data_IF_336941683029
#
_entry.id   IF_336941683029
#
_cell.length_a   1.000
_cell.length_b   1.000
_cell.length_c   1.000
_cell.angle_alpha   90.00
_cell.angle_beta   90.00
_cell.angle_gamma   90.00
#
_symmetry.space_group_name_H-M   'P 1'
#
loop_
_entity.id
_entity.type
_entity.pdbx_description
1 polymer ?
#
# COMPACT_ATOMS: atom_id res chain seq x y z
N UNK A 1 21.49 30.84 -16.83
CA UNK A 1 21.59 29.67 -17.03
C UNK A 1 20.72 29.07 -15.31
N UNK A 2 19.89 28.78 -16.03
CA UNK A 2 19.32 26.98 -14.52
C UNK A 2 19.23 25.78 -14.84
N UNK A 3 20.74 25.69 -13.92
CA UNK A 3 21.21 24.31 -13.70
C UNK A 3 20.03 23.57 -13.95
N UNK A 4 19.78 22.51 -14.71
CA UNK A 4 18.92 21.62 -14.81
C UNK A 4 19.08 19.88 -13.90
N UNK A 5 18.78 20.94 -12.25
CA UNK A 5 18.83 19.29 -11.53
C UNK A 5 18.66 18.13 -12.55
N UNK A 6 19.47 17.15 -13.03
CA UNK A 6 18.97 16.04 -13.31
C UNK A 6 18.51 14.92 -12.14
N UNK A 7 17.05 15.35 -11.70
CA UNK A 7 16.64 14.59 -10.88
C UNK A 7 16.67 13.37 -11.74
N UNK A 8 17.02 12.04 -11.18
CA UNK A 8 16.72 10.18 -11.58
C UNK A 8 15.86 9.82 -10.88
N UNK A 9 14.30 9.12 -11.24
CA UNK A 9 13.79 9.21 -10.80
C UNK A 9 13.48 7.75 -11.03
N UNK A 10 13.27 6.43 -10.17
CA UNK A 10 13.19 4.97 -10.32
C UNK A 10 11.91 4.55 -10.20
N UNK A 11 11.62 4.24 -11.06
CA UNK A 11 10.15 3.54 -10.95
C UNK A 11 10.09 1.57 -10.88
N UNK A 12 9.50 0.99 -9.98
CA UNK A 12 8.83 -0.39 -10.05
C UNK A 12 7.50 -0.44 -10.53
N UNK A 13 6.81 -0.98 -11.46
CA UNK A 13 5.41 -1.60 -11.33
C UNK A 13 5.25 -2.89 -12.32
N UNK A 14 4.61 -3.67 -11.38
CA UNK A 14 4.47 -5.02 -11.23
C UNK A 14 2.98 -5.45 -11.59
N UNK A 15 2.81 -5.99 -12.80
CA UNK A 15 1.77 -6.36 -13.27
C UNK A 15 1.28 -8.19 -13.42
N UNK A 16 0.64 -8.41 -12.52
CA UNK A 16 0.14 -9.88 -12.35
C UNK A 16 -1.37 -10.12 -12.91
N UNK A 17 -1.87 -11.31 -13.67
CA UNK A 17 -3.38 -11.32 -14.14
C UNK A 17 -3.59 -9.91 -14.91
N UNK A 18 -3.19 -9.56 -15.55
CA UNK A 18 -3.29 -7.74 -16.26
C UNK A 18 -4.10 -6.82 -15.33
N UNK A 19 -3.41 -6.97 -14.06
CA UNK A 19 -3.86 -5.87 -13.39
C UNK A 19 -2.75 -5.84 -12.12
N UNK A 20 -2.26 -4.01 -12.18
CA UNK A 20 -1.48 -3.32 -11.71
C UNK A 20 -1.62 -3.94 -10.18
N UNK A 21 -0.42 -4.56 -9.53
CA UNK A 21 -0.54 -4.65 -8.26
C UNK A 21 0.22 -3.91 -7.61
N UNK A 22 1.33 -3.42 -7.92
CA UNK A 22 2.08 -3.21 -7.04
C UNK A 22 2.94 -1.94 -7.51
N UNK A 23 3.10 -0.75 -7.15
CA UNK A 23 3.63 0.68 -8.08
C UNK A 23 4.39 1.51 -6.90
N UNK A 24 5.81 1.43 -7.18
CA UNK A 24 6.78 2.14 -6.42
C UNK A 24 7.72 3.29 -7.08
N UNK A 25 7.83 4.70 -6.71
CA UNK A 25 8.78 5.28 -7.10
C UNK A 25 10.03 5.90 -6.11
N UNK A 26 10.56 6.27 -6.59
CA UNK A 26 11.93 7.24 -5.97
C UNK A 26 12.77 7.85 -6.56
N UNK A 27 12.73 9.34 -6.21
CA UNK A 27 13.59 10.39 -7.12
C UNK A 27 14.83 10.55 -6.17
N UNK A 28 16.42 10.77 -6.95
CA UNK A 28 17.53 10.71 -6.75
C UNK A 28 17.95 11.97 -7.40
N UNK A 29 18.96 12.81 -6.93
CA UNK A 29 19.67 12.90 -7.70
C UNK A 29 21.07 12.59 -8.32
N UNK A 30 21.13 11.45 -8.12
CA UNK A 30 22.49 10.65 -8.67
C UNK A 30 21.97 9.55 -9.71
N UNK A 31 22.24 8.81 -10.66
CA UNK A 31 21.88 7.65 -10.95
C UNK A 31 22.27 6.64 -10.47
N UNK A 32 23.33 6.73 -10.36
CA UNK A 32 24.15 5.09 -9.15
C UNK A 32 23.29 4.70 -8.04
N UNK A 33 22.76 5.96 -7.41
CA UNK A 33 21.82 5.75 -5.79
C UNK A 33 19.73 5.64 -6.52
N UNK A 34 19.63 5.70 -7.71
CA UNK A 34 18.72 5.04 -8.15
C UNK A 34 18.64 3.74 -8.42
N UNK A 35 19.79 3.23 -9.40
CA UNK A 35 19.57 1.99 -9.65
C UNK A 35 20.28 1.01 -8.07
N UNK A 36 20.93 1.53 -7.12
CA UNK A 36 21.03 0.91 -6.28
C UNK A 36 19.80 0.52 -5.16
N UNK A 37 18.71 1.19 -5.76
CA UNK A 37 17.87 1.21 -4.85
C UNK A 37 16.88 0.26 -6.06
N UNK A 38 16.90 0.44 -6.96
CA UNK A 38 16.52 -0.13 -7.97
C UNK A 38 16.18 -2.01 -7.54
N UNK A 39 18.06 -2.06 -7.21
CA UNK A 39 18.54 -3.69 -7.39
C UNK A 39 18.15 -4.06 -5.83
N UNK A 40 17.97 -2.74 -4.89
CA UNK A 40 17.76 -3.28 -3.58
C UNK A 40 16.62 -3.87 -3.14
N UNK A 41 15.66 -3.06 -3.86
CA UNK A 41 13.91 -3.18 -3.95
C UNK A 41 13.46 -4.83 -4.99
N UNK A 42 14.36 -4.86 -5.75
CA UNK A 42 14.25 -5.89 -6.09
C UNK A 42 14.19 -7.29 -5.57
N UNK A 43 15.70 -7.15 -4.81
CA UNK A 43 15.70 -8.23 -4.22
C UNK A 43 15.12 -8.65 -3.22
N UNK A 44 14.47 -7.61 -2.35
CA UNK A 44 13.51 -7.16 -1.23
C UNK A 44 12.15 -8.52 -1.71
N UNK A 45 11.67 -8.11 -3.03
CA UNK A 45 10.43 -8.51 -3.26
C UNK A 45 10.73 -9.88 -4.10
N UNK A 46 12.15 -10.28 -4.32
CA UNK A 46 12.33 -11.39 -4.28
C UNK A 46 12.36 -12.46 -3.04
N UNK A 47 12.63 -11.53 -2.23
CA UNK A 47 13.02 -12.35 -0.39
C UNK A 47 11.51 -12.53 -0.30
N UNK A 48 10.91 -11.65 -0.47
CA UNK A 48 9.17 -11.53 0.01
C UNK A 48 8.41 -12.61 -1.06
N UNK A 49 8.54 -12.82 -2.31
CA UNK A 49 8.07 -13.81 -3.28
C UNK A 49 8.57 -15.45 -2.47
N UNK A 50 10.14 -15.60 -1.95
CA UNK A 50 10.39 -16.97 -1.56
C UNK A 50 10.04 -17.08 -0.13
N UNK A 51 9.73 -16.25 0.81
CA UNK A 51 9.39 -16.18 1.84
C UNK A 51 7.78 -17.02 2.12
N UNK A 52 7.19 -17.02 0.83
CA UNK A 52 5.62 -16.73 1.23
C UNK A 52 4.85 -16.08 2.05
N UNK A 53 5.84 -14.82 2.44
CA UNK A 53 5.32 -14.05 3.66
C UNK A 53 4.61 -13.01 3.38
N UNK A 54 3.23 -12.71 3.22
CA UNK A 54 3.33 -11.59 3.42
C UNK A 54 3.41 -10.47 4.13
N UNK A 55 4.61 -9.45 4.33
CA UNK A 55 5.42 -8.77 4.49
C UNK A 55 4.05 -7.71 5.29
N UNK A 56 3.00 -7.38 4.91
CA UNK A 56 1.58 -6.86 5.73
C UNK A 56 0.99 -8.14 5.82
N UNK A 57 0.02 -7.94 7.17
CA UNK A 57 -0.84 -8.95 7.81
C UNK A 57 -1.98 -8.33 6.84
N UNK A 58 -2.73 -9.07 5.95
CA UNK A 58 -3.90 -9.30 5.63
C UNK A 58 -5.52 -8.66 6.29
N UNK A 59 -5.47 -7.39 6.37
CA UNK A 59 -6.21 -7.06 7.03
C UNK A 59 -7.84 -7.15 6.12
N UNK A 60 -8.88 -6.93 6.97
CA UNK A 60 -9.93 -6.55 5.99
C UNK A 60 -10.25 -4.92 6.09
N UNK A 61 -10.98 -4.99 5.32
CA UNK A 61 -11.21 -2.89 4.97
C UNK A 61 -12.16 -2.50 6.95
N UNK A 62 -12.98 -3.75 7.04
CA UNK A 62 -13.71 -2.98 8.27
C UNK A 62 -12.59 -2.91 9.62
N UNK A 63 -11.39 -3.90 9.76
CA UNK A 63 -10.79 -3.62 10.57
C UNK A 63 -9.66 -1.88 11.06
N UNK A 64 -9.53 -1.43 9.78
CA UNK A 64 -9.25 0.29 9.68
C UNK A 64 -10.31 0.93 10.06
N UNK A 65 -11.63 1.04 9.67
CA UNK A 65 -12.37 1.31 10.08
C UNK A 65 -12.88 1.29 11.33
N UNK A 66 -12.62 -0.41 11.46
CA UNK A 66 -13.12 -0.01 13.73
C UNK A 66 -12.01 1.00 14.28
N UNK A 67 -10.46 0.89 13.85
CA UNK A 67 -9.78 1.64 14.38
C UNK A 67 -9.50 3.30 14.30
N UNK A 68 -10.04 3.40 12.98
CA UNK A 68 -10.55 5.01 12.90
C UNK A 68 -11.78 5.43 13.70
N UNK A 69 -12.81 5.01 14.25
CA UNK A 69 -13.84 4.77 15.32
C UNK A 69 -13.22 5.01 16.38
N UNK A 70 -12.39 4.01 16.86
CA UNK A 70 -11.69 3.61 17.90
C UNK A 70 -10.89 4.81 18.51
N UNK A 71 -10.38 5.19 17.26
CA UNK A 71 -8.89 6.75 17.33
C UNK A 71 -10.33 8.12 17.84
N UNK A 72 -11.16 8.09 17.00
CA UNK A 72 -11.54 8.77 17.09
C UNK A 72 -12.76 9.47 18.28
N UNK A 73 -13.53 8.18 18.16
CA UNK A 73 -14.16 8.31 19.66
C UNK A 73 -13.69 9.17 20.86
N UNK A 74 -12.49 8.85 20.83
CA UNK A 74 -11.74 9.23 22.01
C UNK A 74 -10.94 10.40 21.87
N UNK A 75 -11.40 11.48 21.31
CA UNK A 75 -10.93 12.64 20.30
C UNK A 75 -12.09 13.83 20.54
N UNK A 76 -13.24 13.38 19.45
CA UNK A 76 -14.69 14.06 19.40
C UNK A 76 -15.95 13.36 19.55
N UNK A 77 -16.50 13.64 19.81
CA UNK A 77 -18.23 13.58 19.59
C UNK A 77 -18.85 13.97 18.10
N UNK A 78 -18.93 12.92 17.46
CA UNK A 78 -19.76 12.62 15.76
C UNK A 78 -21.02 12.88 15.80
N UNK A 79 -21.23 13.82 15.14
CA UNK A 79 -22.68 14.31 14.50
C UNK A 79 -23.86 12.83 14.03
N UNK A 80 -24.76 12.76 14.24
CA UNK A 80 -25.23 11.77 13.53
C UNK A 80 -25.32 10.73 12.29
N UNK A 81 -25.21 11.81 10.91
CA UNK A 81 -24.82 11.65 9.73
C UNK A 81 -23.91 10.54 9.36
N UNK A 82 -22.76 11.31 10.49
CA UNK A 82 -21.43 10.63 10.63
C UNK A 82 -21.39 9.01 11.01
N UNK A 83 -22.12 8.65 11.81
CA UNK A 83 -22.27 7.72 12.94
C UNK A 83 -23.14 6.65 11.62
N UNK A 84 -24.12 7.17 11.23
CA UNK A 84 -24.61 6.62 10.23
C UNK A 84 -23.84 6.02 9.56
N UNK A 85 -23.29 6.68 8.25
CA UNK A 85 -22.47 6.80 6.90
C UNK A 85 -21.25 5.55 7.75
N UNK A 86 -20.92 5.72 8.32
CA UNK A 86 -19.68 4.85 9.01
C UNK A 86 -20.41 2.78 9.16
N UNK A 87 -21.50 3.37 10.04
CA UNK A 87 -22.21 1.85 9.96
C UNK A 87 -22.94 1.24 9.23
N UNK A 88 -23.24 2.00 8.18
CA UNK A 88 -23.49 1.27 6.33
C UNK A 88 -22.18 0.93 6.06
N UNK A 89 -21.19 1.62 6.07
CA UNK A 89 -19.79 1.46 5.20
C UNK A 89 -19.49 -0.41 6.05
N UNK A 90 -19.81 -0.38 7.47
CA UNK A 90 -19.37 -1.42 8.33
C UNK A 90 -20.17 -2.86 7.91
N UNK A 91 -21.27 -2.84 7.68
CA UNK A 91 -22.83 -3.26 7.30
C UNK A 91 -22.48 -3.70 5.91
N UNK A 92 -21.48 -3.31 5.26
CA UNK A 92 -21.55 -3.49 3.93
C UNK A 92 -20.48 -4.20 3.74
N UNK A 93 -20.92 -5.41 2.83
CA UNK A 93 -20.34 -6.68 2.05
C UNK A 93 -18.99 -6.19 1.76
N UNK A 94 -18.47 -4.77 1.78
CA UNK A 94 -16.94 -4.36 1.85
C UNK A 94 -16.37 -4.54 3.21
N UNK A 95 -16.64 -4.55 4.22
CA UNK A 95 -15.98 -4.42 5.82
C UNK A 95 -15.41 -6.10 5.42
N UNK A 96 -16.11 -7.11 5.07
CA UNK A 96 -15.75 -8.24 4.97
C UNK A 96 -13.97 -8.36 3.66
N UNK A 97 -14.10 -7.43 2.74
CA UNK A 97 -13.29 -7.50 1.60
C UNK A 97 -11.70 -8.03 1.98
N UNK A 98 -10.92 -8.28 1.31
CA UNK A 98 -9.43 -8.91 1.94
C UNK A 98 -8.80 -8.67 0.27
N UNK A 99 -7.96 -7.86 0.51
CA UNK A 99 -6.97 -8.05 -0.94
C UNK A 99 -6.30 -8.96 -1.21
N UNK A 100 -6.78 -9.82 -2.44
CA UNK A 100 -6.27 -11.37 -2.98
C UNK A 100 -4.80 -10.77 -2.82
N UNK A 101 -4.10 -12.01 -2.41
CA UNK A 101 -2.86 -12.23 -2.03
C UNK A 101 -1.83 -11.94 -3.67
N UNK A 102 -0.97 -11.76 -4.20
CA UNK A 102 -0.19 -11.51 -5.15
C UNK A 102 0.16 -13.11 -4.78
N UNK A 103 0.25 -14.41 -5.79
CA UNK A 103 0.58 -15.71 -4.91
C UNK A 103 2.23 -15.96 -5.01
N UNK A 104 2.28 -17.03 -3.69
CA UNK A 104 3.79 -17.44 -3.42
C UNK A 104 3.61 -18.95 -4.64
N UNK A 105 4.41 -18.90 -5.94
CA UNK A 105 4.46 -19.57 -6.79
C UNK A 105 5.94 -20.56 -6.59
N UNK A 106 6.14 -21.54 -5.82
CA UNK A 106 7.55 -22.09 -6.02
C UNK A 106 7.81 -22.82 -7.07
#
# INVERSE_FOLDING_TARGET
MLARSLACTAQIRLMENGTFVHRESQTYRRKVLANEWLLRREYEMDQEHASCQAVHKKISVGEPLRDYVSAAENVTEWGRSKKADIARLQASGRAAYRSPSSRCRI
#
